data_IF_279034572463
#
_entry.id   IF_279034572463
#
_cell.length_a   1.000
_cell.length_b   1.000
_cell.length_c   1.000
_cell.angle_alpha   90.00
_cell.angle_beta   90.00
_cell.angle_gamma   90.00
#
_symmetry.space_group_name_H-M   'P 1'
#
loop_
_entity.id
_entity.type
_entity.pdbx_description
1 polymer ?
#
# COMPACT_ATOMS: atom_id res chain seq x y z
N UNK A 1 -4.23 18.88 60.23
CA UNK A 1 -4.82 18.37 59.02
C UNK A 1 -4.04 18.85 57.50
N UNK A 2 -3.04 18.42 57.70
CA UNK A 2 -1.76 18.56 56.67
C UNK A 2 -0.81 17.50 55.83
N UNK A 3 -0.83 16.05 56.16
CA UNK A 3 -0.21 15.03 55.58
C UNK A 3 -0.72 13.97 54.79
N UNK A 4 -1.40 13.99 53.68
CA UNK A 4 -1.78 13.02 53.00
C UNK A 4 -1.59 13.67 51.19
N UNK A 5 -0.67 14.50 51.21
CA UNK A 5 -0.66 14.76 49.75
C UNK A 5 0.84 14.65 48.85
N UNK A 6 1.32 14.26 49.37
CA UNK A 6 3.01 14.12 48.66
C UNK A 6 2.79 12.56 48.28
N UNK A 7 2.05 11.46 48.88
CA UNK A 7 2.44 9.74 48.15
C UNK A 7 1.60 9.65 46.98
N UNK A 8 0.53 10.46 46.70
CA UNK A 8 0.00 10.44 45.12
C UNK A 8 0.80 10.98 43.94
N UNK A 9 1.95 11.71 44.47
CA UNK A 9 2.53 12.23 43.37
C UNK A 9 3.48 11.86 42.67
N UNK A 10 4.06 10.49 43.77
CA UNK A 10 5.17 9.83 43.68
C UNK A 10 5.09 8.43 42.55
N UNK A 11 3.88 8.21 42.79
CA UNK A 11 3.02 6.78 42.28
C UNK A 11 2.07 6.90 40.85
N UNK A 12 2.33 8.35 39.96
CA UNK A 12 2.07 8.42 39.10
C UNK A 12 3.31 8.53 38.53
N UNK A 13 4.73 8.92 38.75
CA UNK A 13 5.51 9.07 38.06
C UNK A 13 6.03 7.53 37.54
N UNK A 14 5.43 6.42 38.05
CA UNK A 14 6.16 4.92 37.63
C UNK A 14 5.20 4.27 36.64
N UNK A 15 4.56 5.03 35.63
CA UNK A 15 3.81 3.96 34.80
C UNK A 15 4.50 4.42 33.07
N UNK A 16 5.59 5.55 33.53
CA UNK A 16 6.00 5.46 32.21
C UNK A 16 7.02 4.82 31.77
N UNK A 17 7.02 3.87 30.88
CA UNK A 17 7.76 3.84 30.18
C UNK A 17 7.21 2.63 28.76
N UNK A 18 5.85 3.27 28.65
CA UNK A 18 4.92 2.64 27.71
C UNK A 18 4.33 3.72 26.64
N UNK A 19 5.44 4.47 26.58
CA UNK A 19 4.54 5.78 25.31
C UNK A 19 6.41 6.14 24.65
N UNK A 20 6.95 5.33 24.74
CA UNK A 20 8.16 5.43 23.75
C UNK A 20 8.87 4.36 23.25
N UNK A 21 8.45 3.49 23.11
CA UNK A 21 8.78 1.63 22.43
C UNK A 21 8.81 2.61 21.16
N UNK A 22 10.18 3.56 20.92
CA UNK A 22 10.99 3.72 19.69
C UNK A 22 10.59 2.14 18.91
N UNK A 23 10.02 2.00 18.11
CA UNK A 23 9.98 0.74 17.39
C UNK A 23 11.26 0.57 17.08
N UNK A 24 11.97 -0.85 17.44
CA UNK A 24 13.85 -0.76 17.42
C UNK A 24 13.57 -1.04 16.07
N UNK A 25 14.57 -0.58 15.00
CA UNK A 25 14.98 -0.63 13.60
C UNK A 25 15.54 -1.93 13.45
N UNK A 26 14.88 -2.73 12.72
CA UNK A 26 15.39 -4.48 12.07
C UNK A 26 16.58 -4.16 11.87
N UNK A 27 17.83 -4.74 11.62
CA UNK A 27 18.85 -4.75 10.93
C UNK A 27 18.60 -5.90 9.78
N UNK A 28 18.30 -6.22 8.56
CA UNK A 28 18.31 -7.07 7.52
C UNK A 28 20.04 -8.13 6.74
N UNK A 29 20.53 -7.83 7.50
CA UNK A 29 21.40 -8.29 7.35
C UNK A 29 22.21 -9.78 6.36
N UNK A 30 20.89 -10.69 7.30
CA UNK A 30 21.07 -12.03 6.83
C UNK A 30 20.57 -12.92 5.58
N UNK A 31 20.77 -12.32 5.06
CA UNK A 31 20.13 -12.09 3.25
C UNK A 31 20.40 -13.55 2.63
N UNK A 32 19.43 -14.20 2.16
CA UNK A 32 19.20 -15.25 1.25
C UNK A 32 19.71 -14.76 -0.10
N UNK A 33 20.57 -15.36 -1.33
CA UNK A 33 20.78 -14.97 -2.49
C UNK A 33 19.95 -16.10 -3.13
N UNK A 34 18.93 -15.60 -4.03
CA UNK A 34 18.14 -16.04 -4.97
C UNK A 34 18.77 -16.47 -6.28
N UNK A 35 20.08 -15.80 -6.86
CA UNK A 35 20.66 -15.10 -8.21
C UNK A 35 19.96 -14.23 -8.28
N UNK A 36 20.97 -13.97 -9.49
CA UNK A 36 20.78 -12.62 -10.63
C UNK A 36 20.72 -11.46 -9.69
N UNK A 37 21.45 -10.97 -8.82
CA UNK A 37 21.50 -9.72 -7.45
C UNK A 37 20.18 -9.63 -7.02
N UNK A 38 18.97 -11.04 -6.45
CA UNK A 38 17.97 -10.81 -5.87
C UNK A 38 18.77 -11.74 -4.66
N UNK A 39 18.31 -10.70 -3.41
CA UNK A 39 19.18 -11.00 -1.92
C UNK A 39 17.26 -10.95 -1.40
N UNK A 40 17.28 -11.72 -0.78
CA UNK A 40 15.36 -11.81 0.13
C UNK A 40 16.13 -12.47 1.80
N UNK A 41 15.59 -11.84 2.68
CA UNK A 41 15.63 -12.52 3.75
C UNK A 41 14.01 -13.19 4.63
N UNK A 42 14.20 -13.62 5.16
CA UNK A 42 12.49 -14.42 6.52
C UNK A 42 11.69 -13.10 6.83
N UNK A 43 12.29 -11.82 7.32
CA UNK A 43 11.45 -11.08 8.24
C UNK A 43 11.31 -9.67 7.51
N UNK A 44 11.27 -9.92 6.23
CA UNK A 44 10.25 -8.99 5.44
C UNK A 44 11.15 -7.98 4.82
N UNK A 45 12.48 -8.09 3.94
CA UNK A 45 13.34 -7.51 3.42
C UNK A 45 13.71 -7.82 2.58
N UNK A 46 13.83 -6.78 0.95
CA UNK A 46 13.82 -7.50 -0.63
C UNK A 46 14.87 -6.88 -0.61
N UNK A 47 16.08 -6.92 -1.65
CA UNK A 47 17.29 -6.21 -2.58
C UNK A 47 16.87 -6.86 -3.90
N UNK A 48 16.72 -6.09 -4.73
CA UNK A 48 16.60 -6.88 -5.98
C UNK A 48 17.36 -5.81 -7.12
N UNK A 49 18.40 -6.67 -8.14
CA UNK A 49 19.21 -5.48 -8.88
C UNK A 49 20.55 -5.31 -8.35
N UNK A 50 20.94 -6.15 -7.37
CA UNK A 50 22.13 -6.16 -6.38
C UNK A 50 23.35 -6.33 -7.85
N UNK A 51 23.81 -5.33 -7.94
CA UNK A 51 25.41 -5.47 -8.65
C UNK A 51 26.48 -4.53 -7.66
N UNK A 52 27.92 -5.35 -7.17
CA UNK A 52 28.75 -4.58 -6.66
C UNK A 52 30.11 -4.67 -7.16
N UNK A 53 30.24 -5.59 -9.10
CA UNK A 53 31.31 -5.81 -9.55
C UNK A 53 30.93 -5.65 -11.26
N UNK A 54 29.73 -5.43 -11.70
CA UNK A 54 29.63 -5.90 -13.24
C UNK A 54 29.51 -4.35 -13.78
N UNK A 55 30.41 -4.08 -14.62
CA UNK A 55 30.32 -2.43 -15.39
C UNK A 55 29.11 -2.16 -15.96
N UNK A 56 28.12 -1.38 -16.05
CA UNK A 56 27.67 -0.98 -17.28
C UNK A 56 28.39 -0.37 -18.92
N UNK A 57 27.45 -0.83 -19.79
CA UNK A 57 28.22 -0.06 -21.01
C UNK A 57 28.97 0.89 -20.77
N UNK A 58 29.69 1.53 -21.88
CA UNK A 58 30.71 3.16 -21.57
C UNK A 58 31.47 3.43 -20.01
N UNK A 59 31.54 2.17 -19.24
CA UNK A 59 32.11 2.48 -18.04
C UNK A 59 33.62 1.83 -18.09
N UNK A 60 34.29 2.87 -17.98
CA UNK A 60 35.70 1.45 -18.05
C UNK A 60 35.98 1.07 -16.76
N UNK A 61 35.80 2.11 -15.88
CA UNK A 61 36.02 1.34 -14.50
C UNK A 61 34.97 2.19 -13.46
N UNK A 62 34.99 2.03 -12.48
CA UNK A 62 33.96 2.95 -11.09
C UNK A 62 35.07 4.27 -11.07
N UNK A 63 34.29 5.16 -11.17
CA UNK A 63 34.64 6.61 -11.00
C UNK A 63 34.39 7.11 -9.50
N UNK A 64 33.41 6.24 -8.90
CA UNK A 64 33.84 6.96 -7.36
C UNK A 64 32.75 5.31 -6.40
N UNK A 65 32.73 5.19 -5.26
CA UNK A 65 32.26 4.19 -4.56
C UNK A 65 31.04 5.55 -3.22
N UNK A 66 30.46 5.77 -3.80
CA UNK A 66 29.55 6.81 -2.90
C UNK A 66 28.31 5.85 -1.87
N UNK A 67 28.35 6.16 -0.80
CA UNK A 67 27.26 5.63 0.27
C UNK A 67 26.13 6.99 0.48
N UNK A 68 24.49 6.24 0.40
CA UNK A 68 23.66 7.33 0.86
C UNK A 68 22.88 6.34 1.84
N UNK A 69 21.99 7.48 2.84
CA UNK A 69 21.13 6.69 3.79
C UNK A 69 19.73 7.33 3.69
N UNK A 70 19.11 7.00 3.32
CA UNK A 70 17.51 6.86 3.00
C UNK A 70 16.71 6.67 4.02
N UNK A 71 16.11 7.40 4.53
CA UNK A 71 14.89 7.38 5.85
C UNK A 71 13.41 7.15 4.98
N UNK A 72 12.74 6.28 5.31
CA UNK A 72 10.97 6.53 4.51
C UNK A 72 10.02 6.49 5.40
N UNK A 73 9.13 7.23 5.34
CA UNK A 73 8.21 6.76 6.30
C UNK A 73 6.93 8.39 6.63
N UNK A 74 5.98 8.23 7.14
CA UNK A 74 5.07 9.14 7.93
C UNK A 74 5.75 10.27 8.42
N UNK A 75 6.68 10.49 8.73
CA UNK A 75 7.51 11.24 9.71
C UNK A 75 8.17 12.32 8.57
N UNK A 76 8.28 11.73 7.17
CA UNK A 76 8.93 12.60 6.64
C UNK A 76 7.84 13.29 6.08
N UNK A 77 6.75 13.03 5.58
CA UNK A 77 5.95 13.68 4.73
C UNK A 77 4.96 14.96 5.27
N UNK A 78 5.05 15.01 7.15
CA UNK A 78 4.73 16.12 7.41
C UNK A 78 4.74 18.04 7.14
N UNK A 79 6.08 17.48 6.09
CA UNK A 79 6.31 19.44 5.52
C UNK A 79 5.86 19.20 4.58
N UNK A 80 5.25 18.29 3.79
CA UNK A 80 3.99 18.85 2.47
C UNK A 80 2.82 18.32 2.71
N UNK A 81 1.93 19.11 1.99
CA UNK A 81 0.26 19.23 2.56
C UNK A 81 -0.23 18.37 1.35
N UNK A 82 -1.24 17.33 2.02
CA UNK A 82 -1.84 16.18 0.95
C UNK A 82 -0.58 15.19 1.02
N UNK A 83 0.52 14.89 1.23
CA UNK A 83 1.17 13.51 1.37
C UNK A 83 0.76 13.02 2.51
N UNK A 84 1.10 12.01 2.23
CA UNK A 84 1.35 10.75 3.66
C UNK A 84 2.22 10.17 3.89
N UNK A 85 3.43 9.76 2.54
CA UNK A 85 4.62 9.30 2.92
C UNK A 85 5.56 9.75 1.86
N UNK A 86 6.82 9.91 2.62
CA UNK A 86 8.17 10.64 1.97
C UNK A 86 9.11 9.81 2.19
N UNK A 87 10.18 10.31 1.17
CA UNK A 87 11.61 10.02 1.67
C UNK A 87 12.16 11.54 2.68
N UNK A 88 13.20 10.96 3.88
CA UNK A 88 13.85 12.50 4.15
C UNK A 88 14.53 13.07 2.99
N UNK A 89 15.17 12.51 2.13
CA UNK A 89 15.24 13.47 0.93
C UNK A 89 14.64 13.53 -0.28
N UNK A 90 14.33 14.32 -1.71
CA UNK A 90 13.82 14.04 -2.30
C UNK A 90 14.50 14.35 -4.09
N UNK A 91 16.24 14.67 -3.42
CA UNK A 91 16.53 14.43 -4.98
C UNK A 91 18.07 14.14 -4.28
N UNK A 92 18.82 13.24 -5.22
CA UNK A 92 19.91 12.83 -4.68
C UNK A 92 21.14 12.98 -6.34
N UNK A 93 21.78 13.98 -6.30
CA UNK A 93 22.98 14.17 -7.45
C UNK A 93 23.97 13.29 -7.26
N UNK A 94 24.45 11.96 -8.55
CA UNK A 94 25.90 11.46 -8.40
C UNK A 94 26.40 11.29 -9.67
N UNK A 95 27.36 11.27 -9.98
CA UNK A 95 28.20 10.98 -10.85
C UNK A 95 27.99 9.87 -11.74
N UNK A 96 28.54 9.77 -13.13
CA UNK A 96 28.01 8.63 -13.86
C UNK A 96 29.27 7.42 -13.87
N UNK A 97 28.88 6.34 -13.84
CA UNK A 97 30.12 5.21 -13.40
C UNK A 97 30.05 5.15 -11.88
N UNK A 98 29.17 5.38 -11.05
CA UNK A 98 29.62 5.37 -9.60
C UNK A 98 28.90 4.17 -9.08
N UNK A 99 29.63 3.31 -8.36
CA UNK A 99 29.23 2.52 -7.46
C UNK A 99 28.76 2.75 -6.31
N UNK A 100 26.76 3.26 -6.65
CA UNK A 100 26.11 3.31 -5.28
C UNK A 100 25.45 2.20 -4.35
N UNK A 101 25.64 3.13 -2.90
CA UNK A 101 25.33 1.64 -1.96
C UNK A 101 24.15 2.48 -1.32
N UNK A 102 22.52 2.40 -1.50
CA UNK A 102 21.66 2.57 -0.40
C UNK A 102 21.53 2.10 0.65
N UNK A 103 21.55 2.28 1.47
CA UNK A 103 20.68 2.11 2.58
C UNK A 103 19.82 2.62 3.22
N UNK A 104 18.73 1.47 2.71
CA UNK A 104 17.06 2.10 3.36
C UNK A 104 16.65 2.16 4.37
N UNK A 105 16.06 2.90 5.71
CA UNK A 105 15.72 2.53 6.46
C UNK A 105 14.43 3.12 6.48
N UNK A 106 13.48 1.94 6.53
CA UNK A 106 12.22 2.30 7.20
C UNK A 106 11.75 2.48 8.85
N UNK A 107 10.84 3.66 8.50
CA UNK A 107 10.74 3.77 10.00
C UNK A 107 9.18 3.78 10.46
N UNK A 108 8.48 3.55 9.62
CA UNK A 108 7.21 2.95 9.47
C UNK A 108 6.68 1.62 9.58
N UNK A 109 5.55 1.27 10.25
CA UNK A 109 4.86 -0.04 10.26
C UNK A 109 4.74 -0.55 9.52
N UNK A 110 4.42 -0.09 8.26
CA UNK A 110 4.11 -0.53 7.25
C UNK A 110 5.26 -0.39 6.05
N UNK A 111 4.47 -1.62 5.08
CA UNK A 111 5.89 -1.64 3.86
C UNK A 111 6.33 -0.85 3.02
N UNK A 112 7.56 -0.68 2.95
CA UNK A 112 8.17 0.52 1.98
C UNK A 112 9.07 0.26 1.16
N UNK A 113 9.47 1.18 -0.11
CA UNK A 113 10.27 0.43 -1.08
C UNK A 113 10.62 1.73 -1.22
N UNK A 114 12.24 1.54 -1.40
CA UNK A 114 13.15 1.99 -2.69
C UNK A 114 13.50 1.48 -4.11
N UNK A 115 12.77 2.56 -4.65
CA UNK A 115 12.93 1.75 -6.29
C UNK A 115 13.04 2.23 -7.65
N UNK A 116 13.51 2.21 -8.19
CA UNK A 116 14.65 2.89 -9.70
C UNK A 116 14.21 1.88 -10.77
N UNK A 117 13.14 2.51 -11.59
CA UNK A 117 13.30 1.97 -13.08
C UNK A 117 14.42 2.73 -14.20
N UNK A 118 14.77 2.15 -15.27
CA UNK A 118 15.05 2.05 -16.37
C UNK A 118 16.55 2.48 -16.72
N UNK A 119 16.88 1.09 -15.93
CA UNK A 119 18.25 0.90 -16.04
C UNK A 119 18.54 -0.22 -16.75
N UNK A 120 19.55 -0.50 -17.70
CA UNK A 120 20.11 -1.09 -18.27
C UNK A 120 19.97 -2.68 -18.12
N UNK A 121 18.49 -3.18 -18.92
CA UNK A 121 17.71 -4.17 -18.47
C UNK A 121 18.80 -5.89 -18.77
N UNK A 122 20.01 -5.49 -19.23
CA UNK A 122 20.63 -6.66 -19.64
C UNK A 122 21.74 -6.79 -18.33
N UNK A 123 22.15 -6.43 -17.54
CA UNK A 123 22.48 -6.03 -16.41
C UNK A 123 21.69 -5.86 -14.89
N UNK A 124 20.49 -5.25 -14.87
CA UNK A 124 19.42 -5.16 -13.83
C UNK A 124 17.93 -6.17 -14.34
N UNK A 125 17.80 -6.96 -14.03
CA UNK A 125 16.42 -8.19 -14.55
C UNK A 125 15.46 -6.55 -14.52
N UNK A 126 14.54 -6.87 -15.32
CA UNK A 126 13.38 -5.90 -15.87
C UNK A 126 13.80 -4.53 -15.80
N UNK A 127 15.34 -4.24 -15.75
CA UNK A 127 15.85 -3.03 -16.16
C UNK A 127 15.41 -1.73 -14.29
N UNK A 128 15.16 -2.19 -13.37
CA UNK A 128 15.43 -1.71 -11.81
C UNK A 128 16.48 -2.41 -10.60
N UNK A 129 16.17 -1.31 -9.84
CA UNK A 129 17.05 -1.89 -8.83
C UNK A 129 15.90 -1.13 -7.49
N UNK A 130 16.05 -2.17 -6.68
CA UNK A 130 14.56 -1.72 -5.36
C UNK A 130 15.13 -2.52 -4.41
N UNK A 131 15.10 -1.98 -3.16
CA UNK A 131 15.05 -2.03 -1.93
C UNK A 131 13.95 -1.85 -0.98
N UNK A 132 13.20 -3.26 -0.11
CA UNK A 132 11.92 -3.47 0.61
C UNK A 132 12.26 -3.67 1.68
N UNK A 133 11.29 -3.12 2.69
CA UNK A 133 11.73 -3.36 3.86
C UNK A 133 9.99 -3.43 4.79
N UNK A 134 9.77 -4.33 5.14
CA UNK A 134 8.44 -4.84 5.82
C UNK A 134 8.38 -4.37 7.21
N UNK A 135 7.85 -3.11 7.82
CA UNK A 135 8.01 -2.33 8.92
C UNK A 135 9.51 -2.36 9.69
N UNK A 136 9.55 -1.19 10.91
CA UNK A 136 10.35 -0.85 10.83
C UNK A 136 11.91 -1.13 11.20
N UNK A 137 12.79 -1.18 9.69
CA UNK A 137 13.78 -2.04 9.50
C UNK A 137 15.27 -1.24 8.42
N UNK A 138 15.79 -1.94 7.97
CA UNK A 138 16.82 -1.43 7.16
C UNK A 138 17.51 -2.12 6.84
N UNK A 139 17.81 -1.97 5.08
CA UNK A 139 18.28 -3.17 4.09
C UNK A 139 18.81 -2.20 3.57
N UNK A 140 20.14 -2.99 2.94
CA UNK A 140 21.56 -2.14 1.92
C UNK A 140 21.56 -2.57 0.33
N UNK A 141 21.89 -2.27 -0.46
CA UNK A 141 21.54 -2.70 -2.02
C UNK A 141 22.98 -1.87 -2.66
N UNK A 142 23.21 -2.49 -3.50
CA UNK A 142 24.23 -1.59 -4.05
C UNK A 142 24.37 -1.87 -5.64
N UNK A 143 24.10 -0.90 -6.43
CA UNK A 143 24.12 -0.65 -7.80
C UNK A 143 25.31 0.27 -8.41
N UNK A 144 25.52 0.18 -9.73
CA UNK A 144 27.16 0.67 -10.43
C UNK A 144 26.00 1.25 -11.61
N UNK A 145 25.82 2.97 -11.46
CA UNK A 145 25.08 3.79 -12.71
C UNK A 145 26.05 3.66 -13.79
N UNK A 146 25.01 3.74 -14.72
CA UNK A 146 25.22 4.02 -16.22
C UNK A 146 26.41 5.57 -16.54
N UNK A 147 26.74 5.43 -16.86
CA UNK A 147 28.08 6.80 -17.88
C UNK A 147 26.68 7.72 -18.91
N UNK A 148 25.49 7.51 -18.78
CA UNK A 148 24.79 8.39 -19.22
C UNK A 148 24.14 9.10 -18.04
N UNK A 149 24.14 10.21 -18.73
CA UNK A 149 23.24 11.72 -18.10
C UNK A 149 22.27 11.13 -17.73
N UNK A 150 21.03 10.92 -16.76
CA UNK A 150 19.45 10.61 -16.59
C UNK A 150 19.17 10.73 -15.52
N UNK A 151 18.26 11.32 -14.97
CA UNK A 151 17.28 11.19 -14.00
C UNK A 151 16.36 10.39 -14.13
N UNK A 152 16.35 9.28 -12.86
CA UNK A 152 15.53 8.00 -12.58
C UNK A 152 14.41 8.88 -11.44
N UNK A 153 13.26 8.06 -11.72
CA UNK A 153 12.06 8.36 -10.59
C UNK A 153 12.85 6.97 -9.41
N UNK A 154 12.42 7.83 -8.80
CA UNK A 154 12.18 7.25 -7.27
C UNK A 154 11.53 6.82 -6.53
N UNK A 155 10.77 5.64 -5.89
CA UNK A 155 9.46 5.74 -5.28
C UNK A 155 9.37 4.51 -4.93
N UNK A 156 8.08 4.30 -3.77
CA UNK A 156 8.03 3.01 -3.57
C UNK A 156 7.06 2.36 -4.66
N UNK A 157 7.06 1.09 -4.99
CA UNK A 157 6.04 0.57 -6.18
C UNK A 157 4.81 -0.16 -5.46
N UNK A 158 4.62 0.75 -4.04
CA UNK A 158 2.89 0.21 -3.62
C UNK A 158 2.45 1.71 -4.44
N UNK A 159 1.36 1.53 -5.58
CA UNK A 159 0.74 2.90 -6.24
C UNK A 159 0.36 3.58 -5.09
N UNK A 160 -0.28 3.29 -3.84
CA UNK A 160 -0.83 4.01 -2.94
C UNK A 160 0.13 5.05 -2.05
N UNK A 161 1.40 4.18 -2.10
CA UNK A 161 2.18 5.87 -1.43
C UNK A 161 3.14 5.85 -2.36
N UNK A 162 3.00 5.57 -3.44
CA UNK A 162 3.45 6.70 -4.45
C UNK A 162 2.51 8.34 -5.01
N UNK A 163 1.44 7.78 -5.26
CA UNK A 163 0.43 8.55 -4.92
C UNK A 163 -0.21 9.55 -3.82
N UNK A 164 0.47 8.92 -3.11
CA UNK A 164 0.41 10.13 -1.51
C UNK A 164 1.57 10.49 -1.33
N UNK A 165 2.56 10.23 -2.02
CA UNK A 165 4.09 11.51 -1.67
C UNK A 165 5.25 10.96 -2.05
N UNK A 166 5.36 9.36 -2.05
CA UNK A 166 6.55 8.72 -1.88
C UNK A 166 7.15 8.36 -3.21
N UNK A 167 7.69 9.29 -3.68
CA UNK A 167 8.95 9.88 -4.67
C UNK A 167 9.13 10.91 -4.50
N UNK A 168 10.65 10.51 -4.73
CA UNK A 168 12.35 11.57 -5.29
C UNK A 168 12.77 11.48 -6.72
N UNK A 169 13.78 11.90 -6.78
CA UNK A 169 14.49 11.39 -8.18
C UNK A 169 15.84 11.59 -7.54
N UNK A 170 17.12 10.64 -8.53
CA UNK A 170 18.16 10.38 -9.09
C UNK A 170 18.62 10.95 -9.94
N UNK A 171 19.51 12.14 -9.96
CA UNK A 171 20.05 13.12 -11.03
C UNK A 171 21.27 12.02 -11.06
N UNK A 172 21.93 11.35 -12.42
CA UNK A 172 23.18 10.72 -12.54
C UNK A 172 23.83 11.91 -13.95
N UNK A 173 24.99 12.82 -13.52
CA UNK A 173 25.26 13.33 -14.22
C UNK A 173 24.93 14.86 -14.23
N UNK A 174 24.53 15.11 -15.71
CA UNK A 174 23.58 16.15 -15.88
C UNK A 174 22.38 16.26 -15.68
N UNK A 175 21.65 14.63 -15.51
CA UNK A 175 20.39 14.27 -15.46
C UNK A 175 19.67 14.67 -17.01
N UNK A 176 18.16 14.02 -17.16
CA UNK A 176 17.60 14.17 -18.14
C UNK A 176 16.32 14.95 -18.53
N UNK A 177 16.15 15.97 -16.93
CA UNK A 177 15.02 16.91 -16.74
C UNK A 177 14.59 15.94 -15.31
N UNK A 178 13.59 16.92 -15.06
CA UNK A 178 12.92 16.91 -13.67
C UNK A 178 11.49 16.19 -13.60
N UNK A 179 11.27 15.26 -12.53
CA UNK A 179 9.64 14.83 -12.80
C UNK A 179 8.98 15.70 -12.24
N UNK A 180 7.79 15.04 -12.97
CA UNK A 180 6.79 15.94 -12.19
C UNK A 180 6.07 15.35 -11.13
N UNK A 181 4.92 16.35 -9.85
CA UNK A 181 4.55 15.55 -9.03
C UNK A 181 5.55 14.95 -7.60
N UNK A 182 6.70 15.50 -7.82
CA UNK A 182 7.61 15.30 -6.54
C UNK A 182 7.72 16.29 -5.31
N UNK A 183 6.79 15.82 -4.32
CA UNK A 183 7.09 16.74 -3.08
C UNK A 183 8.22 17.51 -3.16
N UNK A 184 8.09 18.53 -2.97
CA UNK A 184 9.33 20.02 -2.38
C UNK A 184 10.00 19.78 -3.64
N UNK A 185 9.83 19.38 -5.04
CA UNK A 185 10.57 19.44 -5.87
C UNK A 185 9.80 19.95 -6.70
N UNK A 186 8.80 19.93 -7.44
CA UNK A 186 7.42 20.09 -8.57
C UNK A 186 6.15 20.13 -8.02
N UNK A 187 5.72 20.74 -8.84
CA UNK A 187 4.34 20.91 -8.24
C UNK A 187 3.53 19.66 -8.83
N UNK A 188 2.81 19.27 -7.71
CA UNK A 188 1.53 18.53 -8.41
C UNK A 188 0.61 18.79 -10.15
N UNK A 189 0.73 17.21 -10.29
CA UNK A 189 0.08 17.79 -11.82
C UNK A 189 -1.34 17.64 -11.86
N UNK A 190 -1.76 17.58 -10.63
CA UNK A 190 -2.93 17.17 -9.98
C UNK A 190 -3.16 17.81 -8.48
N UNK A 191 -3.54 19.05 -8.70
CA UNK A 191 -2.93 19.73 -7.39
C UNK A 191 -4.55 19.73 -6.45
N UNK A 192 -4.57 19.15 -5.27
CA UNK A 192 -6.00 18.94 -3.97
C UNK A 192 -6.02 20.78 -3.73
N UNK A 193 -7.63 20.74 -3.76
CA UNK A 193 -7.82 22.04 -2.81
C UNK A 193 -7.86 21.62 -1.88
N UNK A 194 -7.03 22.61 -0.56
CA UNK A 194 -7.07 22.17 0.85
C UNK A 194 -7.82 23.62 1.52
N UNK A 195 -8.45 24.38 0.51
CA UNK A 195 -9.09 25.91 0.77
C UNK A 195 -10.43 25.79 2.40
N UNK A 196 -9.30 26.04 3.16
CA UNK A 196 -10.65 26.17 4.04
C UNK A 196 -12.05 27.17 3.69
N UNK A 197 -13.04 26.88 3.44
CA UNK A 197 -13.74 27.71 3.02
C UNK A 197 -14.97 26.75 2.60
N UNK A 198 -16.13 26.42 2.93
CA UNK A 198 -17.35 25.94 2.64
C UNK A 198 -17.75 25.29 1.11
N UNK A 199 -17.75 23.78 1.15
CA UNK A 199 -17.80 23.11 -0.21
C UNK A 199 -18.25 23.88 -0.91
N UNK A 200 -17.92 24.22 -1.78
CA UNK A 200 -18.66 24.60 -3.22
C UNK A 200 -19.70 24.28 -3.51
N UNK A 201 -20.87 24.49 -3.11
CA UNK A 201 -22.41 24.08 -3.19
C UNK A 201 -22.07 23.69 -5.25
N UNK A 202 -22.01 22.52 -5.59
CA UNK A 202 -22.21 22.17 -6.55
C UNK A 202 -23.19 22.56 -7.25
N UNK A 203 -23.56 23.92 -8.03
CA UNK A 203 -24.78 24.18 -8.62
C UNK A 203 -24.73 23.09 -9.77
N UNK A 204 -25.66 22.35 -9.68
CA UNK A 204 -26.62 21.74 -10.48
C UNK A 204 -27.13 22.29 -11.42
N UNK A 205 -26.60 22.65 -12.77
CA UNK A 205 -27.32 23.50 -13.83
C UNK A 205 -28.73 22.74 -13.87
N UNK A 206 -29.83 23.39 -13.85
CA UNK A 206 -31.11 23.45 -14.05
C UNK A 206 -30.71 23.31 -15.53
N UNK A 207 -31.09 21.78 -15.87
CA UNK A 207 -31.58 21.56 -17.55
C UNK A 207 -32.87 22.46 -17.52
N UNK A 208 -32.93 23.20 -18.82
CA UNK A 208 -34.37 23.78 -18.80
C UNK A 208 -35.44 23.28 -19.83
N UNK A 209 -36.15 23.50 -18.97
CA UNK A 209 -37.07 22.20 -20.09
C UNK A 209 -38.19 23.71 -20.40
N UNK A 210 -38.09 23.15 -22.14
CA UNK A 210 -39.11 23.84 -23.23
C UNK A 210 -38.69 24.77 -23.80
N UNK A 211 -38.04 24.50 -25.36
CA UNK A 211 -39.02 25.31 -25.82
C UNK A 211 -39.23 24.50 -27.44
N UNK A 212 -40.16 24.75 -28.14
CA UNK A 212 -40.90 24.20 -28.97
C UNK A 212 -40.33 24.62 -30.57
N UNK A 213 -39.99 23.41 -30.82
CA UNK A 213 -40.44 23.25 -32.86
C UNK A 213 -40.34 24.51 -33.61
N UNK A 214 -39.13 24.33 -34.67
CA UNK A 214 -39.04 24.67 -35.84
C UNK A 214 -38.53 23.22 -36.58
N UNK A 215 -39.30 23.03 -37.35
CA UNK A 215 -39.88 22.70 -38.83
C UNK A 215 -38.74 22.57 -39.37
N UNK A 216 -38.85 21.37 -39.79
CA UNK A 216 -38.88 20.51 -40.94
C UNK A 216 -38.28 20.75 -42.40
N UNK A 217 -37.30 19.50 -42.95
CA UNK A 217 -37.44 18.96 -44.56
C UNK A 217 -36.23 18.12 -43.69
N UNK A 218 -36.42 16.49 -43.99
CA UNK A 218 -37.48 15.57 -45.30
C UNK A 218 -35.93 14.74 -45.81
N UNK A 219 -36.32 13.17 -45.70
CA UNK A 219 -35.41 12.17 -46.07
C UNK A 219 -36.36 11.35 -45.75
N UNK A 220 -37.27 9.97 -46.65
CA UNK A 220 -38.43 9.65 -46.13
C UNK A 220 -37.64 8.14 -45.92
N UNK A 221 -38.22 7.48 -44.74
CA UNK A 221 -37.94 6.37 -44.80
C UNK A 221 -38.95 5.36 -43.85
N UNK A 222 -40.19 4.71 -44.37
CA UNK A 222 -41.56 4.49 -43.53
C UNK A 222 -41.23 3.10 -43.35
N UNK A 223 -41.99 2.36 -42.64
CA UNK A 223 -41.72 2.03 -41.22
C UNK A 223 -41.95 0.14 -40.82
N UNK A 224 -41.40 -0.53 -39.87
CA UNK A 224 -42.20 -1.25 -38.64
C UNK A 224 -42.05 -1.21 -37.21
N UNK A 225 -42.71 -1.53 -36.45
CA UNK A 225 -42.68 -1.99 -35.19
C UNK A 225 -41.83 -1.19 -34.62
N UNK A 226 -41.55 -0.10 -32.95
CA UNK A 226 -42.95 -0.51 -32.20
C UNK A 226 -41.99 -0.62 -30.81
N UNK A 227 -42.10 0.31 -29.97
CA UNK A 227 -42.18 -0.48 -28.08
C UNK A 227 -40.97 -0.28 -27.67
N UNK A 228 -40.77 1.03 -26.89
CA UNK A 228 -40.63 1.03 -25.30
C UNK A 228 -38.93 1.55 -25.17
N UNK A 229 -39.08 2.55 -24.02
CA UNK A 229 -37.90 3.13 -23.68
C UNK A 229 -36.90 2.05 -22.58
N UNK A 230 -36.08 1.98 -21.93
CA UNK A 230 -35.72 1.27 -20.78
C UNK A 230 -35.91 2.00 -19.39
N UNK A 231 -37.25 1.14 -18.77
CA UNK A 231 -37.26 1.44 -17.70
C UNK A 231 -36.31 0.98 -16.84
N UNK A 232 -36.05 1.62 -15.77
CA UNK A 232 -34.97 1.58 -14.65
C UNK A 232 -35.53 0.19 -13.60
N UNK A 233 -34.89 -0.81 -14.19
CA UNK A 233 -34.90 -2.09 -13.80
C UNK A 233 -34.03 -1.98 -12.37
N UNK A 234 -34.20 -1.96 -11.12
CA UNK A 234 -33.77 -2.29 -10.01
C UNK A 234 -32.67 -3.39 -10.24
N UNK A 235 -31.59 -3.07 -9.73
CA UNK A 235 -30.79 -4.60 -10.02
C UNK A 235 -31.12 -5.48 -8.59
N UNK A 236 -31.88 -6.53 -9.52
CA UNK A 236 -32.33 -7.74 -8.51
C UNK A 236 -31.28 -8.57 -7.86
N UNK A 237 -29.98 -8.74 -8.67
CA UNK A 237 -28.78 -8.82 -8.64
C UNK A 237 -28.06 -7.96 -7.66
N UNK A 238 -28.36 -8.21 -6.04
CA UNK A 238 -27.67 -7.80 -5.70
C UNK A 238 -26.21 -8.72 -5.28
N UNK A 239 -25.14 -8.24 -4.70
CA UNK A 239 -23.60 -9.11 -4.79
C UNK A 239 -23.89 -10.19 -3.86
N UNK A 240 -24.85 -9.65 -2.49
CA UNK A 240 -24.98 -10.87 -1.86
C UNK A 240 -25.83 -11.93 -2.12
N UNK A 241 -26.95 -11.88 -3.44
CA UNK A 241 -27.56 -13.26 -4.17
C UNK A 241 -26.41 -13.68 -5.11
N UNK A 242 -25.72 -13.47 -5.65
CA UNK A 242 -24.66 -13.91 -6.51
C UNK A 242 -23.24 -14.88 -5.18
N UNK A 243 -23.00 -14.37 -4.40
CA UNK A 243 -22.21 -14.91 -3.14
C UNK A 243 -22.80 -16.06 -2.47
N UNK A 244 -24.33 -15.75 -2.34
CA UNK A 244 -25.12 -17.24 -1.90
C UNK A 244 -25.10 -17.84 -2.87
N UNK A 245 -25.59 -17.63 -4.23
CA UNK A 245 -25.81 -18.68 -5.21
C UNK A 245 -24.79 -19.50 -5.25
N UNK A 246 -23.61 -18.81 -5.37
CA UNK A 246 -22.19 -19.76 -5.10
C UNK A 246 -21.64 -19.97 -4.43
N UNK A 247 -21.82 -20.18 -3.06
CA UNK A 247 -21.80 -20.68 -1.90
C UNK A 247 -22.84 -22.16 -1.60
N UNK A 248 -23.93 -22.30 -2.33
CA UNK A 248 -24.99 -22.87 -2.32
C UNK A 248 -25.07 -23.82 -3.71
N UNK A 249 -24.54 -23.65 -4.73
CA UNK A 249 -24.43 -24.61 -5.53
C UNK A 249 -22.72 -25.47 -5.46
N UNK A 250 -21.72 -24.76 -5.09
CA UNK A 250 -20.85 -25.12 -4.51
C UNK A 250 -20.63 -25.74 -3.18
N UNK A 251 -20.81 -24.86 -2.32
CA UNK A 251 -20.65 -25.35 -1.12
C UNK A 251 -21.76 -26.45 -0.29
N UNK A 252 -22.83 -26.74 -1.18
CA UNK A 252 -23.81 -27.69 -0.15
C UNK A 252 -23.39 -29.00 -1.14
N UNK A 253 -23.02 -29.67 -2.31
CA UNK A 253 -22.55 -30.60 -2.27
C UNK A 253 -21.37 -31.04 -1.99
N UNK A 254 -20.11 -30.08 -1.64
CA UNK A 254 -18.96 -30.71 -1.25
C UNK A 254 -19.42 -30.41 0.96
N UNK A 255 -20.32 -30.16 1.39
CA UNK A 255 -20.71 -30.40 2.79
C UNK A 255 -21.28 -31.17 2.72
N UNK A 256 -22.63 -31.76 1.81
CA UNK A 256 -23.00 -33.30 2.23
C UNK A 256 -22.18 -33.84 1.92
N UNK A 257 -20.94 -34.26 0.92
CA UNK A 257 -19.99 -34.91 0.62
C UNK A 257 -19.32 -35.33 1.64
N UNK A 258 -18.80 -34.31 2.34
CA UNK A 258 -17.83 -34.23 3.18
C UNK A 258 -18.73 -34.51 4.65
N UNK A 259 -19.96 -34.67 5.06
CA UNK A 259 -20.85 -34.77 6.05
C UNK A 259 -21.44 -36.26 5.71
N UNK A 260 -21.27 -36.59 4.39
CA UNK A 260 -22.09 -37.89 4.37
C UNK A 260 -20.47 -39.58 4.41
N UNK A 261 -19.20 -38.71 4.24
CA UNK A 261 -17.80 -39.41 4.05
C UNK A 261 -17.78 -39.64 6.03
N UNK A 262 -18.06 -38.76 6.35
CA UNK A 262 -17.39 -38.16 7.64
C UNK A 262 -18.76 -39.54 8.81
N UNK A 263 -19.80 -39.50 8.45
CA UNK A 263 -21.05 -40.19 9.26
C UNK A 263 -21.39 -41.17 8.52
N UNK A 264 -20.48 -41.77 7.34
CA UNK A 264 -21.01 -43.70 6.89
C UNK A 264 -20.36 -44.10 7.89
N UNK A 265 -21.35 -45.13 8.41
CA UNK A 265 -20.60 -46.56 9.53
C UNK A 265 -21.04 -46.07 10.76
N UNK A 266 -21.58 -45.19 11.35
CA UNK A 266 -21.55 -44.35 12.35
C UNK A 266 -22.50 -45.01 13.28
N UNK A 267 -22.72 -45.38 14.73
CA UNK A 267 -23.97 -45.84 15.54
C UNK A 267 -25.19 -44.55 15.49
N UNK A 268 -25.82 -44.34 15.46
CA UNK A 268 -26.93 -43.04 16.35
C UNK A 268 -26.20 -42.32 17.82
N UNK A 269 -25.76 -42.97 18.60
CA UNK A 269 -25.55 -42.42 19.47
C UNK A 269 -23.72 -41.50 19.12
N UNK A 270 -23.46 -42.08 18.38
CA UNK A 270 -21.51 -41.18 17.69
C UNK A 270 -21.89 -40.37 16.75
N UNK A 271 -23.14 -39.93 16.33
CA UNK A 271 -23.45 -39.02 15.15
C UNK A 271 -24.11 -37.91 16.24
N UNK A 272 -24.76 -38.82 17.09
CA UNK A 272 -25.13 -37.60 18.05
C UNK A 272 -24.21 -36.28 18.91
N UNK A 273 -22.86 -37.77 19.14
CA UNK A 273 -22.26 -37.23 20.28
C UNK A 273 -21.03 -36.21 19.46
N UNK A 274 -21.04 -36.46 17.43
CA UNK A 274 -20.19 -35.97 17.11
C UNK A 274 -20.73 -34.59 16.90
N UNK A 275 -22.26 -34.30 16.72
CA UNK A 275 -22.97 -33.11 16.58
C UNK A 275 -22.56 -32.49 17.58
N UNK A 276 -22.55 -32.53 19.05
CA UNK A 276 -22.84 -31.71 20.09
C UNK A 276 -21.28 -31.24 20.56
N UNK A 277 -20.61 -32.01 20.09
CA UNK A 277 -19.17 -31.74 19.81
C UNK A 277 -18.83 -30.45 18.77
N UNK A 278 -19.07 -30.22 17.45
CA UNK A 278 -19.34 -29.54 16.22
C UNK A 278 -19.96 -28.27 16.70
N UNK A 279 -20.88 -28.55 17.47
CA UNK A 279 -21.68 -27.45 18.41
C UNK A 279 -21.16 -26.56 19.35
N UNK A 280 -20.63 -27.30 20.02
CA UNK A 280 -19.39 -27.16 20.98
C UNK A 280 -18.28 -26.08 20.15
N UNK A 281 -17.60 -26.26 19.43
CA UNK A 281 -16.55 -25.34 18.36
C UNK A 281 -17.03 -24.25 17.54
N UNK A 282 -18.37 -24.94 17.13
CA UNK A 282 -19.08 -23.20 16.51
C UNK A 282 -19.41 -22.44 17.58
N UNK A 283 -19.57 -22.39 18.75
CA UNK A 283 -19.70 -21.73 19.45
C UNK A 283 -18.99 -20.99 20.36
N UNK A 284 -17.67 -22.07 20.48
CA UNK A 284 -16.30 -20.80 20.55
C UNK A 284 -15.83 -20.60 19.59
N UNK A 285 -15.98 -20.67 18.46
CA UNK A 285 -15.54 -19.69 16.95
C UNK A 285 -16.53 -18.04 16.97
N UNK A 286 -17.78 -18.55 17.74
CA UNK A 286 -18.55 -17.48 17.78
C UNK A 286 -17.86 -16.38 18.79
N UNK A 287 -17.88 -16.81 20.45
CA UNK A 287 -17.46 -16.34 21.21
C UNK A 287 -15.91 -15.49 20.96
N UNK A 288 -14.78 -16.53 20.15
CA UNK A 288 -14.11 -15.77 19.84
C UNK A 288 -13.99 -14.59 19.01
N UNK A 289 -14.92 -14.18 17.92
CA UNK A 289 -15.34 -13.53 16.94
C UNK A 289 -15.71 -12.23 17.92
N UNK A 290 -17.24 -12.47 18.53
CA UNK A 290 -17.40 -11.16 19.39
C UNK A 290 -16.49 -10.67 19.97
N UNK A 291 -15.26 -11.10 20.82
CA UNK A 291 -14.25 -10.68 21.84
C UNK A 291 -13.59 -10.16 20.85
N UNK A 292 -13.39 -10.77 19.45
CA UNK A 292 -12.42 -9.72 18.38
C UNK A 292 -12.73 -8.68 17.85
N UNK A 293 -13.87 -8.84 17.74
CA UNK A 293 -15.39 -7.21 17.57
C UNK A 293 -14.98 -6.16 18.56
N UNK A 294 -15.01 -6.82 19.88
CA UNK A 294 -15.74 -6.08 21.02
C UNK A 294 -14.38 -5.08 21.61
N UNK A 295 -12.58 -6.00 21.07
CA UNK A 295 -11.68 -5.42 21.18
C UNK A 295 -11.74 -4.54 19.86
N UNK A 296 -12.28 -4.95 18.42
CA UNK A 296 -11.84 -3.58 17.81
C UNK A 296 -12.24 -2.14 18.01
N UNK A 297 -13.94 -2.32 18.41
CA UNK A 297 -14.74 -1.50 18.87
C UNK A 297 -14.08 -0.56 20.47
N UNK A 298 -13.31 -1.04 21.41
CA UNK A 298 -13.20 -0.64 22.35
C UNK A 298 -11.77 0.22 22.13
N UNK A 299 -10.88 -0.39 21.28
CA UNK A 299 -10.05 0.09 20.58
C UNK A 299 -9.68 1.65 20.12
N UNK A 300 -10.64 1.75 19.72
CA UNK A 300 -11.31 3.45 18.87
C UNK A 300 -11.90 4.21 19.72
N UNK A 301 -11.99 4.08 21.27
CA UNK A 301 -12.83 5.58 21.54
C UNK A 301 -11.29 6.26 22.56
N UNK A 302 -9.95 6.20 22.34
CA UNK A 302 -9.39 6.91 22.18
C UNK A 302 -8.76 8.00 21.01
N UNK A 303 -10.10 8.75 20.92
CA UNK A 303 -9.88 10.05 20.03
C UNK A 303 -9.51 11.14 20.86
N UNK A 304 -8.81 12.24 21.13
CA UNK A 304 -8.10 13.19 22.24
C UNK A 304 -9.61 14.33 21.75
N UNK A 305 -9.87 14.15 23.32
CA UNK A 305 -11.02 15.53 23.30
C UNK A 305 -9.77 17.16 22.39
N UNK A 306 -10.48 17.66 21.77
CA UNK A 306 -9.95 18.95 21.42
C UNK A 306 -9.30 19.92 22.54
#
# INVERSE_FOLDING_TARGET
MTKLLPALVLALAAIQPALAQQDKIVEHNAMMDHGDGHLMDMDGAMVMGQNKDKLPAGCDRISEDVQITVHGGHKYSKKFPGTMFAFDDQEWRIKPCTRLTVNFINEDNVRHQWMMHGLPKFLYDKGMFHLEVSGPGKVSGTLILPNEDKTYLVHCDLAQHMEKGMKAQLVVGKGSGVFPSIPGLTDPVIPDDYATGKAKEVEIAAVPAGTKDIGSTLGSGTPTGGGSAPSSQSSFLSGSLVLGLVLGLFGTPFAIRAAGDRFKGKSTGEVLASGLELLGELAKLLLRFVHWIYRLITRQRFLPKQ
#
